data_IF_322583164544
#
_entry.id   IF_322583164544
#
_cell.length_a   1.000
_cell.length_b   1.000
_cell.length_c   1.000
_cell.angle_alpha   90.00
_cell.angle_beta   90.00
_cell.angle_gamma   90.00
#
_symmetry.space_group_name_H-M   'P 1'
#
loop_
_entity.id
_entity.type
_entity.pdbx_description
1 polymer ?
#
# COMPACT_ATOMS: atom_id res chain seq x y z
N UNK A 1 11.95 -2.58 -6.40
CA UNK A 1 12.03 -1.72 -7.96
C UNK A 1 12.06 -0.54 -7.44
N UNK A 2 12.09 0.58 -6.69
CA UNK A 2 12.73 1.69 -6.21
C UNK A 2 14.27 2.15 -6.31
N UNK A 3 15.14 1.40 -6.01
CA UNK A 3 16.55 1.26 -6.38
C UNK A 3 16.91 1.30 -8.07
N UNK A 4 16.07 0.32 -8.67
CA UNK A 4 16.16 -0.22 -10.14
C UNK A 4 15.68 1.29 -10.46
N UNK A 5 15.17 1.67 -10.23
CA UNK A 5 14.77 3.44 -10.91
C UNK A 5 15.32 4.77 -10.51
N UNK A 6 16.69 4.30 -9.64
CA UNK A 6 17.72 5.32 -9.04
C UNK A 6 17.20 6.03 -7.98
N UNK A 7 16.04 5.56 -7.22
CA UNK A 7 15.36 6.73 -6.04
C UNK A 7 16.13 5.64 -4.95
N UNK A 8 16.77 6.70 -4.11
CA UNK A 8 17.30 6.46 -2.49
C UNK A 8 16.37 6.37 -1.65
N UNK A 9 16.41 4.96 -0.38
CA UNK A 9 15.21 3.92 -0.35
C UNK A 9 16.05 4.15 1.47
N UNK A 10 14.67 4.88 2.18
CA UNK A 10 15.32 4.94 3.59
C UNK A 10 13.62 3.36 3.99
N UNK A 11 14.62 2.44 4.64
CA UNK A 11 13.83 1.25 5.13
C UNK A 11 13.46 1.11 6.09
N UNK A 12 12.34 1.47 6.69
CA UNK A 12 12.12 1.34 8.24
C UNK A 12 10.84 0.18 8.45
N UNK A 13 11.96 -0.46 9.90
CA UNK A 13 11.11 -1.45 10.14
C UNK A 13 11.73 -1.60 11.81
N UNK A 14 10.35 -2.30 12.48
CA UNK A 14 10.88 -3.20 13.92
C UNK A 14 12.05 -3.55 14.14
N UNK A 15 12.53 -4.38 13.02
CA UNK A 15 13.78 -4.90 12.62
C UNK A 15 14.64 -5.07 11.48
N UNK A 16 15.35 -3.65 11.32
CA UNK A 16 15.17 -3.45 9.80
C UNK A 16 16.54 -4.10 9.19
N UNK A 17 17.55 -4.58 10.38
CA UNK A 17 18.62 -5.84 10.02
C UNK A 17 17.94 -7.11 9.22
N UNK A 18 16.84 -7.17 9.41
CA UNK A 18 16.03 -8.69 8.48
C UNK A 18 16.01 -8.18 6.85
N UNK A 19 15.82 -6.61 6.44
CA UNK A 19 15.71 -6.35 5.35
C UNK A 19 16.74 -6.66 3.75
N UNK A 20 17.87 -6.96 5.01
CA UNK A 20 19.03 -7.54 4.09
C UNK A 20 20.00 -6.27 3.58
N UNK A 21 21.66 -5.97 4.07
CA UNK A 21 21.94 -4.62 3.02
C UNK A 21 21.73 -4.90 1.76
N UNK A 22 22.14 -3.25 1.25
CA UNK A 22 21.79 -3.33 -0.39
C UNK A 22 22.14 -1.88 -0.37
N UNK A 23 23.27 -1.51 -1.27
CA UNK A 23 22.95 -0.04 -1.12
C UNK A 23 22.76 0.77 -2.04
N UNK A 24 22.95 1.75 -1.50
CA UNK A 24 21.72 2.96 -1.75
C UNK A 24 20.60 2.76 -0.76
N UNK A 25 20.52 2.19 -0.19
CA UNK A 25 19.27 1.38 1.12
C UNK A 25 19.96 1.90 2.41
N UNK A 26 19.62 2.64 3.17
CA UNK A 26 19.27 3.22 5.08
C UNK A 26 18.49 2.79 5.67
N UNK A 27 18.59 1.91 6.73
CA UNK A 27 17.95 1.12 6.91
C UNK A 27 17.49 1.80 8.14
N UNK A 28 16.10 1.58 9.21
CA UNK A 28 16.61 2.23 10.59
C UNK A 28 15.22 1.55 10.70
N UNK A 29 15.72 1.00 12.56
CA UNK A 29 14.91 0.21 13.59
C UNK A 29 13.88 1.18 13.94
N UNK A 30 12.94 1.17 13.52
CA UNK A 30 11.66 2.33 14.52
C UNK A 30 10.29 1.33 14.67
N UNK A 31 9.85 1.37 15.66
CA UNK A 31 8.70 0.94 16.17
C UNK A 31 7.42 2.02 15.31
N UNK A 32 6.55 1.68 15.13
CA UNK A 32 5.48 2.31 14.29
C UNK A 32 4.70 2.76 15.12
N UNK A 33 4.46 2.29 16.50
CA UNK A 33 3.68 2.70 17.67
C UNK A 33 4.80 3.89 18.07
N UNK A 34 5.72 4.02 18.15
CA UNK A 34 6.73 5.17 19.01
C UNK A 34 6.30 6.64 17.47
N UNK A 35 5.47 7.42 17.97
CA UNK A 35 5.18 8.39 16.92
C UNK A 35 6.43 9.11 16.48
N UNK A 36 7.16 9.16 17.58
CA UNK A 36 8.15 10.79 17.62
C UNK A 36 9.11 9.76 16.89
N UNK A 37 9.85 8.68 17.05
CA UNK A 37 10.45 7.99 16.10
C UNK A 37 9.93 8.03 14.83
N UNK A 38 8.77 7.49 14.62
CA UNK A 38 8.49 7.43 13.08
C UNK A 38 8.40 9.15 12.50
N UNK A 39 7.73 9.62 13.09
CA UNK A 39 8.38 11.02 12.24
C UNK A 39 9.29 11.36 12.27
N UNK A 40 10.45 11.64 13.09
CA UNK A 40 12.02 11.56 12.96
C UNK A 40 12.99 10.92 11.67
N UNK A 41 12.16 9.65 11.90
CA UNK A 41 12.36 9.12 10.84
C UNK A 41 12.44 8.75 8.96
N UNK A 42 10.92 9.40 9.00
CA UNK A 42 10.72 9.85 7.44
C UNK A 42 10.74 11.34 7.22
N UNK A 43 10.90 12.33 8.08
CA UNK A 43 11.81 13.50 7.73
C UNK A 43 12.38 13.87 6.75
N UNK A 44 12.63 14.05 5.84
CA UNK A 44 13.44 14.67 5.17
C UNK A 44 13.16 13.58 3.55
N UNK A 45 11.99 13.08 3.98
CA UNK A 45 12.27 12.02 2.53
C UNK A 45 10.63 12.72 1.91
N UNK A 46 10.54 12.41 0.47
CA UNK A 46 9.87 12.54 -0.50
C UNK A 46 8.16 12.36 -0.20
N UNK A 47 8.79 11.27 -0.39
CA UNK A 47 7.52 10.10 -0.56
C UNK A 47 7.40 9.25 0.98
N UNK A 48 6.20 8.95 1.40
CA UNK A 48 6.56 7.61 2.10
C UNK A 48 5.35 6.54 1.95
N UNK A 49 5.66 5.39 1.64
CA UNK A 49 4.81 4.24 1.59
C UNK A 49 5.05 3.13 2.57
N UNK A 50 3.57 3.01 2.84
CA UNK A 50 3.51 1.92 3.84
C UNK A 50 2.88 0.63 3.19
N UNK A 51 3.59 -0.33 4.00
CA UNK A 51 3.38 -1.77 3.62
C UNK A 51 2.99 -2.15 4.84
N UNK A 52 2.49 -1.49 5.80
CA UNK A 52 2.41 -2.05 7.34
C UNK A 52 0.92 -2.98 7.40
N UNK A 53 0.70 -3.57 7.94
CA UNK A 53 -0.59 -4.87 8.78
C UNK A 53 -1.80 -3.23 9.49
N UNK A 54 -2.87 -3.64 8.43
CA UNK A 54 -3.90 -3.09 8.94
C UNK A 54 -4.22 -3.40 10.33
N UNK A 55 -4.88 -4.63 10.73
CA UNK A 55 -5.11 -5.05 12.10
C UNK A 55 -3.89 -4.71 13.31
N UNK A 56 -2.90 -4.20 12.96
CA UNK A 56 -2.35 -4.00 14.08
C UNK A 56 -1.76 -2.32 14.67
N UNK A 57 -2.56 -1.71 13.73
CA UNK A 57 -2.60 -0.22 14.27
C UNK A 57 -3.65 0.28 13.34
N UNK A 58 -4.39 1.77 13.92
CA UNK A 58 -4.64 2.62 13.31
C UNK A 58 -4.17 3.22 12.50
N UNK A 59 -4.89 3.74 11.17
CA UNK A 59 -4.31 4.33 10.38
C UNK A 59 -3.82 6.00 11.05
N UNK A 60 -4.26 6.35 11.74
CA UNK A 60 -3.57 7.81 12.56
C UNK A 60 -2.33 7.55 13.04
N UNK A 61 -1.73 6.60 13.47
CA UNK A 61 -0.29 5.46 13.72
C UNK A 61 0.64 5.93 12.71
N UNK A 62 0.34 5.86 11.52
CA UNK A 62 0.95 6.44 10.01
C UNK A 62 0.96 7.90 9.88
N UNK A 63 -0.35 8.47 9.64
CA UNK A 63 -1.07 9.73 9.14
C UNK A 63 -0.12 11.04 9.42
N UNK A 64 -0.10 10.76 11.15
CA UNK A 64 0.10 12.17 12.20
C UNK A 64 1.29 12.02 11.78
N UNK A 65 2.36 11.24 12.43
CA UNK A 65 3.80 11.04 12.07
C UNK A 65 4.37 11.71 11.06
N UNK A 66 3.75 11.29 9.84
CA UNK A 66 4.02 11.54 7.93
C UNK A 66 3.28 13.24 8.26
N UNK A 67 2.87 13.81 8.64
CA UNK A 67 2.09 14.88 8.66
C UNK A 67 2.83 15.87 9.32
N UNK A 68 3.06 15.47 10.20
CA UNK A 68 4.07 16.13 11.44
C UNK A 68 5.57 16.27 10.96
N UNK A 69 6.12 15.16 10.07
CA UNK A 69 7.50 15.28 9.64
C UNK A 69 7.29 15.90 8.16
N UNK A 70 6.10 16.57 7.88
CA UNK A 70 6.32 17.70 6.98
C UNK A 70 6.34 16.98 5.20
N UNK A 71 5.88 15.62 5.23
CA UNK A 71 5.93 14.89 4.18
C UNK A 71 4.12 15.05 3.49
N UNK A 72 4.27 15.36 2.39
CA UNK A 72 3.28 15.29 2.05
C UNK A 72 2.43 14.48 1.20
N UNK A 73 3.30 13.42 0.31
CA UNK A 73 2.85 11.93 -0.68
C UNK A 73 3.04 11.04 0.34
N UNK A 74 1.50 10.34 0.83
CA UNK A 74 1.45 9.05 1.46
C UNK A 74 0.68 8.02 1.04
N UNK A 75 1.30 7.11 0.12
CA UNK A 75 1.14 5.85 -0.28
C UNK A 75 1.05 4.51 0.43
N UNK A 76 -0.27 3.33 0.24
CA UNK A 76 -0.37 2.54 1.09
C UNK A 76 -0.68 1.54 -0.18
N UNK A 77 0.14 0.06 0.17
CA UNK A 77 -0.13 -1.13 -0.23
C UNK A 77 -1.64 -1.22 0.73
N UNK A 78 -2.99 -1.26 -0.49
CA UNK A 78 -3.93 -1.48 0.21
C UNK A 78 -4.31 -2.78 0.35
N UNK A 79 -5.87 -3.50 0.48
CA UNK A 79 -6.30 -4.43 0.16
C UNK A 79 -6.92 -4.49 -0.27
N UNK A 80 -7.54 -5.70 -1.10
CA UNK A 80 -8.84 -6.18 -2.53
C UNK A 80 -9.60 -6.41 -1.45
N UNK A 81 -10.12 -6.58 -0.03
CA UNK A 81 -11.22 -6.68 0.39
C UNK A 81 -12.00 -5.62 0.52
N UNK A 82 -11.73 -4.44 0.11
CA UNK A 82 -12.76 -2.96 0.02
C UNK A 82 -13.01 -2.52 -1.49
N UNK A 83 -12.80 -4.06 -2.44
CA UNK A 83 -12.83 -3.68 -3.38
C UNK A 83 -14.03 -4.24 -4.20
N UNK A 84 -14.87 -3.83 -4.99
CA UNK A 84 -16.10 -3.84 -5.68
C UNK A 84 -17.01 -4.93 -6.13
N UNK A 85 -17.38 -6.12 -6.06
CA UNK A 85 -17.95 -6.97 -7.17
C UNK A 85 -18.77 -6.48 -8.46
N UNK A 86 -19.30 -7.37 -9.29
CA UNK A 86 -19.97 -6.58 -10.61
C UNK A 86 -21.45 -6.03 -9.90
N UNK A 87 -21.88 -6.55 -8.92
CA UNK A 87 -23.58 -6.48 -8.07
C UNK A 87 -23.13 -4.84 -7.01
N UNK A 88 -21.63 -4.66 -6.92
CA UNK A 88 -21.58 -3.66 -6.02
C UNK A 88 -21.21 -3.89 -4.67
N UNK A 89 -21.49 -4.71 -4.06
CA UNK A 89 -20.92 -5.40 -3.03
C UNK A 89 -19.70 -5.81 -2.67
N UNK A 90 -19.11 -5.70 -1.42
CA UNK A 90 -17.36 -5.57 -1.46
C UNK A 90 -16.92 -7.13 -1.21
N UNK A 91 -15.96 -7.34 -1.87
CA UNK A 91 -15.39 -8.55 -2.21
C UNK A 91 -15.26 -9.37 -0.41
N UNK A 92 -14.91 -8.37 0.76
CA UNK A 92 -15.26 -9.11 2.07
C UNK A 92 -17.01 -9.39 2.16
N UNK A 93 -17.68 -9.16 1.48
CA UNK A 93 -19.10 -9.14 2.00
C UNK A 93 -19.70 -10.65 1.26
N UNK A 94 -18.22 -11.49 0.01
CA UNK A 94 -18.81 -12.57 -0.57
C UNK A 94 -18.85 -13.41 0.09
N UNK A 95 -19.98 -14.24 -0.04
CA UNK A 95 -19.96 -16.16 0.02
C UNK A 95 -18.79 -16.74 0.54
N UNK A 96 -18.02 -17.45 1.22
CA UNK A 96 -16.87 -17.49 1.14
C UNK A 96 -15.68 -17.17 1.45
N UNK A 97 -15.71 -16.14 1.38
CA UNK A 97 -14.55 -14.61 2.22
C UNK A 97 -13.88 -15.33 2.80
N UNK A 98 -12.30 -16.21 2.84
CA UNK A 98 -11.54 -16.84 3.60
C UNK A 98 -11.63 -15.60 5.35
N UNK A 99 -12.01 -16.61 5.91
CA UNK A 99 -12.27 -16.47 7.69
C UNK A 99 -10.82 -15.73 8.12
N UNK A 100 -10.05 -16.05 7.71
CA UNK A 100 -8.45 -15.52 7.97
C UNK A 100 -7.89 -14.15 7.86
N UNK A 101 -8.45 -13.91 6.37
CA UNK A 101 -8.03 -12.69 5.72
C UNK A 101 -8.99 -11.58 6.28
N UNK A 102 -10.24 -11.92 6.86
CA UNK A 102 -11.52 -10.83 7.52
C UNK A 102 -10.91 -9.99 8.35
N UNK A 103 -9.53 -10.27 9.68
CA UNK A 103 -9.57 -9.01 10.67
C UNK A 103 -8.47 -8.15 9.54
N UNK A 104 -7.99 -8.67 8.93
CA UNK A 104 -7.24 -7.41 7.96
C UNK A 104 -7.52 -6.76 7.04
N UNK A 105 -8.80 -7.79 6.18
CA UNK A 105 -9.61 -7.40 5.05
C UNK A 105 -10.29 -5.99 5.86
N UNK A 106 -11.33 -5.99 7.06
CA UNK A 106 -11.90 -5.34 7.55
C UNK A 106 -11.07 -4.00 7.62
N UNK A 107 -9.86 -4.37 8.81
CA UNK A 107 -9.38 -2.94 9.08
C UNK A 107 -8.65 -2.18 7.88
N UNK A 108 -8.38 -2.47 6.84
CA UNK A 108 -7.81 -2.12 5.48
C UNK A 108 -9.50 -1.20 4.99
N UNK A 109 -10.25 -1.49 5.34
CA UNK A 109 -11.32 -0.87 4.72
C UNK A 109 -11.79 0.48 5.89
N UNK A 110 -11.35 -0.10 6.90
CA UNK A 110 -11.46 1.30 8.14
C UNK A 110 -10.09 1.94 7.69
N UNK A 111 -8.77 1.94 6.97
CA UNK A 111 -7.58 2.69 6.57
C UNK A 111 -8.24 3.36 5.28
N UNK A 112 -8.70 2.50 4.46
CA UNK A 112 -9.39 3.52 3.00
C UNK A 112 -10.39 4.22 3.68
N UNK A 113 -11.05 4.15 4.60
CA UNK A 113 -12.03 5.11 5.04
C UNK A 113 -11.71 6.48 5.63
N UNK A 114 -10.57 6.59 6.42
CA UNK A 114 -10.04 7.04 7.16
C UNK A 114 -9.36 7.85 6.50
N UNK A 115 -8.61 7.71 5.28
CA UNK A 115 -8.18 8.23 4.21
C UNK A 115 -9.10 9.02 3.55
N UNK A 116 -10.01 8.62 3.12
CA UNK A 116 -11.58 9.10 2.46
C UNK A 116 -11.68 10.59 3.11
N UNK A 117 -11.39 10.80 4.81
CA UNK A 117 -11.72 11.78 5.28
C UNK A 117 -10.09 12.90 5.22
N UNK A 118 -8.92 12.22 5.12
CA UNK A 118 -7.60 13.04 4.85
C UNK A 118 -7.75 14.52 3.90
N UNK A 119 -7.40 14.97 4.05
CA UNK A 119 -7.14 16.39 3.31
C UNK A 119 -6.15 16.89 3.43
N UNK A 120 -4.88 16.86 4.10
CA UNK A 120 -3.95 17.62 4.04
C UNK A 120 -3.11 16.97 3.38
N UNK A 121 -3.05 15.53 3.48
CA UNK A 121 -2.17 14.60 2.53
C UNK A 121 -2.73 14.69 1.10
N UNK A 122 -1.40 14.15 0.46
CA UNK A 122 -1.61 13.75 -1.36
C UNK A 122 -1.26 12.25 -1.20
N UNK A 123 -2.49 11.54 -0.54
CA UNK A 123 -2.15 10.17 -0.34
C UNK A 123 -3.30 9.14 -1.52
N UNK A 124 -2.24 7.89 -1.74
CA UNK A 124 -3.19 6.74 -2.95
C UNK A 124 -3.01 5.72 -2.33
N UNK A 125 -4.36 5.01 -2.32
CA UNK A 125 -4.38 3.68 -1.46
C UNK A 125 -3.98 2.54 -2.93
N UNK A 126 -3.24 1.51 -2.72
CA UNK A 126 -3.08 0.75 -3.92
C UNK A 126 -4.00 -0.47 -3.67
N UNK A 127 -5.02 -0.60 -3.94
CA UNK A 127 -5.26 -2.29 -3.54
C UNK A 127 -4.80 -3.16 -4.62
N UNK A 128 -4.34 -4.21 -4.08
CA UNK A 128 -3.77 -5.59 -5.04
C UNK A 128 -5.13 -6.13 -5.42
N UNK A 129 -4.64 -7.27 -6.33
CA UNK A 129 -5.85 -7.89 -7.00
C UNK A 129 -6.12 -8.88 -5.62
N UNK A 130 -6.99 -10.26 -5.60
CA UNK A 130 -7.21 -10.89 -4.52
C UNK A 130 -6.53 -11.63 -4.15
N UNK A 131 -5.57 -12.23 -5.35
CA UNK A 131 -4.52 -13.16 -4.97
C UNK A 131 -3.24 -12.56 -5.03
N UNK A 132 -2.38 -11.80 -4.12
CA UNK A 132 -1.15 -11.01 -4.00
C UNK A 132 0.05 -11.86 -4.12
N UNK A 133 0.71 -12.47 -4.69
CA UNK A 133 1.57 -13.26 -4.72
C UNK A 133 3.24 -12.95 -5.52
N UNK A 134 4.37 -13.79 -5.07
CA UNK A 134 5.36 -13.68 -5.66
C UNK A 134 5.72 -14.24 -6.98
N UNK A 135 6.24 -14.00 -7.89
CA UNK A 135 6.00 -13.73 -9.25
C UNK A 135 7.01 -12.94 -10.01
N UNK A 136 6.66 -13.67 -12.02
CA UNK A 136 7.74 -12.50 -12.68
C UNK A 136 7.56 -11.13 -12.75
N UNK A 137 8.51 -10.05 -12.57
CA UNK A 137 8.15 -8.54 -13.10
C UNK A 137 8.01 -8.69 -14.78
N UNK A 138 6.55 -8.79 -15.33
CA UNK A 138 6.48 -8.89 -16.36
C UNK A 138 6.02 -6.77 -17.02
N UNK A 139 6.11 -6.28 -16.38
CA UNK A 139 5.37 -4.83 -16.42
C UNK A 139 4.22 -4.61 -16.98
N UNK A 140 3.43 -6.23 -17.11
CA UNK A 140 1.98 -5.94 -17.86
C UNK A 140 0.93 -6.26 -17.13
N UNK A 141 -0.25 -5.39 -16.69
CA UNK A 141 -0.90 -5.33 -16.16
C UNK A 141 -1.95 -3.73 -16.40
N UNK A 142 -3.06 -4.35 -16.03
CA UNK A 142 -4.45 -3.35 -15.95
C UNK A 142 -4.31 -2.33 -14.55
N UNK A 143 -4.77 -1.30 -14.83
CA UNK A 143 -5.08 -0.36 -13.44
C UNK A 143 -6.75 -0.26 -13.71
N UNK A 144 -7.28 -0.58 -12.60
CA UNK A 144 -8.78 -0.10 -12.03
C UNK A 144 -8.82 0.83 -10.95
N UNK A 145 -10.27 0.67 -10.70
CA UNK A 145 -10.97 1.93 -9.73
C UNK A 145 -11.05 1.23 -8.53
N UNK A 146 -12.24 1.23 -8.23
CA UNK A 146 -12.86 0.60 -7.31
C UNK A 146 -13.25 -1.01 -7.37
N UNK A 147 -13.54 -1.59 -8.48
CA UNK A 147 -14.09 -2.92 -8.76
C UNK A 147 -12.79 -3.77 -8.88
N UNK A 148 -13.20 -5.23 -8.39
CA UNK A 148 -12.34 -6.39 -8.45
C UNK A 148 -11.64 -6.12 -9.57
N UNK A 149 -10.79 -6.34 -10.07
CA UNK A 149 -10.04 -6.85 -11.75
C UNK A 149 -10.22 -8.63 -11.75
N UNK A 150 -10.37 -9.10 -12.49
CA UNK A 150 -10.52 -10.26 -12.99
C UNK A 150 -10.32 -10.89 -13.93
N UNK A 151 -9.26 -11.73 -14.37
CA UNK A 151 -9.09 -12.02 -15.55
C UNK A 151 -9.86 -12.65 -16.56
N UNK A 152 -9.58 -13.40 -17.91
CA UNK A 152 -10.56 -14.26 -18.95
C UNK A 152 -10.25 -14.95 -18.22
N UNK A 153 -9.66 -15.65 -17.31
CA UNK A 153 -9.87 -17.33 -16.87
C UNK A 153 -10.78 -17.63 -15.26
N UNK A 154 -11.36 -16.10 -15.03
CA UNK A 154 -11.84 -15.82 -14.03
C UNK A 154 -10.82 -15.93 -12.14
N UNK A 155 -10.29 -15.55 -12.85
CA UNK A 155 -8.77 -15.06 -11.37
C UNK A 155 -8.56 -13.60 -11.70
N UNK A 156 -8.52 -13.34 -9.71
CA UNK A 156 -8.17 -11.72 -9.70
C UNK A 156 -6.70 -12.17 -9.32
N UNK A 157 -5.45 -11.84 -9.89
CA UNK A 157 -4.33 -11.57 -9.18
C UNK A 157 -3.46 -10.78 -9.88
N UNK A 158 -2.49 -10.77 -9.38
CA UNK A 158 -0.95 -9.89 -9.30
C UNK A 158 0.29 -10.39 -8.41
N UNK A 159 1.50 -10.30 -9.21
CA UNK A 159 2.73 -10.46 -8.67
C UNK A 159 3.14 -9.31 -8.00
N UNK A 160 4.15 -9.63 -7.01
CA UNK A 160 4.57 -8.77 -6.09
C UNK A 160 5.46 -7.49 -6.99
N UNK A 161 6.18 -8.17 -7.83
CA UNK A 161 7.09 -8.01 -8.97
C UNK A 161 6.32 -6.55 -9.45
N UNK A 162 5.13 -7.18 -10.48
CA UNK A 162 4.16 -6.22 -11.23
C UNK A 162 3.45 -4.99 -10.44
N UNK A 163 3.24 -5.28 -8.74
CA UNK A 163 2.37 -4.23 -7.80
C UNK A 163 3.70 -3.24 -7.74
N UNK A 164 4.51 -3.51 -7.36
CA UNK A 164 5.97 -2.84 -7.05
C UNK A 164 6.03 -1.96 -8.18
N UNK A 165 6.05 -2.27 -9.07
CA UNK A 165 6.00 -1.09 -10.82
C UNK A 165 5.37 -0.36 -10.44
N UNK A 166 3.68 -0.36 -10.50
CA UNK A 166 2.58 0.10 -10.26
C UNK A 166 2.70 1.11 -9.36
N UNK A 167 3.12 0.69 -7.83
CA UNK A 167 3.14 1.56 -6.97
C UNK A 167 4.39 2.72 -7.05
N UNK A 168 5.35 2.62 -8.06
CA UNK A 168 6.77 3.26 -8.45
C UNK A 168 6.16 4.08 -9.24
N UNK A 169 5.59 3.54 -10.72
CA UNK A 169 5.01 4.28 -11.29
C UNK A 169 3.93 5.68 -10.96
N UNK A 170 3.21 5.45 -9.58
CA UNK A 170 1.87 6.05 -9.42
C UNK A 170 2.90 7.29 -8.56
N UNK A 171 4.12 6.89 -7.88
CA UNK A 171 5.20 8.17 -7.00
C UNK A 171 5.87 8.62 -7.86
N UNK A 172 6.49 8.49 -9.54
CA UNK A 172 6.87 9.23 -10.94
C UNK A 172 6.34 10.12 -10.95
N UNK A 173 4.78 9.87 -11.16
CA UNK A 173 4.19 9.91 -12.31
C UNK A 173 2.28 10.18 -11.46
N UNK A 174 2.39 10.80 -9.98
CA UNK A 174 0.75 11.25 -9.19
C UNK A 174 -0.74 11.04 -10.03
N UNK A 175 -1.30 9.94 -10.41
CA UNK A 175 -2.18 10.38 -10.92
C UNK A 175 -3.27 10.25 -10.46
N UNK A 176 -3.39 9.51 -9.33
CA UNK A 176 -4.59 9.25 -8.36
C UNK A 176 -4.34 10.08 -7.01
N UNK A 177 -4.05 11.42 -6.84
CA UNK A 177 -4.19 12.01 -5.79
C UNK A 177 -5.60 12.04 -4.47
N UNK A 178 -5.14 10.99 -3.43
CA UNK A 178 -6.71 11.39 -2.57
C UNK A 178 -7.76 10.30 -3.10
N UNK A 179 -7.32 9.35 -3.54
CA UNK A 179 -7.84 8.07 -4.52
C UNK A 179 -7.33 6.97 -4.26
N UNK A 180 -8.24 5.69 -4.48
CA UNK A 180 -7.31 4.71 -4.43
C UNK A 180 -7.86 3.91 -5.99
N UNK A 181 -7.11 3.23 -6.40
CA UNK A 181 -7.17 2.54 -7.50
C UNK A 181 -6.57 1.06 -7.68
N UNK A 182 -6.68 0.45 -8.14
CA UNK A 182 -6.51 -1.26 -8.20
C UNK A 182 -5.89 -1.94 -9.56
N UNK A 183 -4.91 -2.76 -9.31
CA UNK A 183 -4.22 -3.61 -10.28
C UNK A 183 -4.40 -4.67 -10.11
N UNK A 184 -4.24 -5.21 -11.40
CA UNK A 184 -4.11 -7.21 -11.71
C UNK A 184 -4.04 -7.10 -12.59
N UNK A 185 -3.90 -8.79 -14.02
CA UNK A 185 -3.92 -9.14 -14.89
C UNK A 185 -5.02 -8.97 -15.64
#
# INVERSE_FOLDING_TARGET
EALRRGHSVTAIARHASKIGARDAVVTKDVDINDAAALQKAVAGNDVVLSAAHFSTLPAAAIIDPVKKAGVRRLLFVGGAGSLLLPDNTKVIESPGFPAEYKPEATAGGVYLDTLRAEKDLDWTFISPSAEFVEGPRTGKFRLGKDHLLVSAEGKSWITFADFAIAMLDEVEHSKHSRQRFTVGY
#
